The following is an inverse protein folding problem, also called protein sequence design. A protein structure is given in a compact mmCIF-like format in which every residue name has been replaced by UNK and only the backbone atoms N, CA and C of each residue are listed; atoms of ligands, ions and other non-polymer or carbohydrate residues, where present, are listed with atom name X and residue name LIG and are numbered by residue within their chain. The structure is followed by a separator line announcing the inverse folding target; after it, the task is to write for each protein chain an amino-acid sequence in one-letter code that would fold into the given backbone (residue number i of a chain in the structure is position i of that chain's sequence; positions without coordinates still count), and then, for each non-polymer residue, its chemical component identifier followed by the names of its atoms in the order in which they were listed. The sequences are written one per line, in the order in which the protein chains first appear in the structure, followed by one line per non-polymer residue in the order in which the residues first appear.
data_IF_991839396467
#
_entry.id   IF_991839396467
#
_cell.length_a   1.000
_cell.length_b   1.000
_cell.length_c   1.000
_cell.angle_alpha   90.00
_cell.angle_beta   90.00
_cell.angle_gamma   90.00
#
_symmetry.space_group_name_H-M   'P 1'
#
loop_
_entity.id
_entity.type
_entity.pdbx_description
1 polymer ?
#
# COMPACT_ATOMS: atom_id res chain seq x y z
N UNK A 1 -49.55 -57.83 -37.80
CA UNK A 1 -48.79 -57.14 -36.54
C UNK A 1 -47.32 -56.23 -37.85
N UNK A 2 -47.24 -55.11 -37.28
CA UNK A 2 -46.79 -54.61 -38.10
C UNK A 2 -45.71 -54.00 -37.10
N UNK A 3 -44.30 -54.12 -36.77
CA UNK A 3 -43.02 -53.13 -36.08
C UNK A 3 -42.91 -52.25 -36.65
N UNK A 4 -42.74 -50.73 -36.27
CA UNK A 4 -42.67 -49.53 -36.16
C UNK A 4 -40.71 -49.76 -35.60
N UNK A 5 -40.14 -49.43 -36.54
CA UNK A 5 -38.91 -48.66 -36.18
C UNK A 5 -38.65 -47.56 -36.52
N UNK A 6 -38.53 -47.19 -35.05
CA UNK A 6 -38.37 -45.52 -35.13
C UNK A 6 -37.17 -45.22 -34.75
N UNK A 7 -36.47 -44.82 -36.21
CA UNK A 7 -34.83 -44.56 -36.29
C UNK A 7 -34.87 -42.61 -35.61
N UNK A 8 -33.94 -43.01 -34.33
CA UNK A 8 -33.60 -42.22 -33.64
C UNK A 8 -32.32 -41.59 -34.38
N UNK A 9 -32.40 -40.34 -35.03
CA UNK A 9 -31.46 -39.57 -35.56
C UNK A 9 -30.81 -38.70 -34.34
N UNK A 10 -29.45 -39.29 -34.09
CA UNK A 10 -28.77 -38.54 -32.85
C UNK A 10 -28.36 -37.21 -33.59
N UNK A 11 -28.59 -36.38 -33.90
CA UNK A 11 -27.98 -34.41 -34.38
C UNK A 11 -26.86 -34.31 -33.11
N UNK A 12 -25.66 -34.53 -33.27
CA UNK A 12 -24.59 -34.45 -32.52
C UNK A 12 -24.30 -32.87 -32.96
N UNK A 13 -24.59 -31.65 -32.20
CA UNK A 13 -24.23 -30.41 -32.16
C UNK A 13 -22.77 -30.02 -31.75
N UNK A 14 -21.70 -29.82 -32.43
CA UNK A 14 -20.16 -29.46 -31.97
C UNK A 14 -20.63 -28.07 -31.81
N UNK A 15 -21.03 -28.07 -30.48
CA UNK A 15 -20.69 -27.06 -29.99
C UNK A 15 -19.15 -26.67 -29.57
N UNK A 16 -18.60 -25.87 -30.51
CA UNK A 16 -17.38 -25.10 -30.08
C UNK A 16 -16.95 -24.22 -29.46
N UNK A 17 -16.84 -24.43 -28.18
CA UNK A 17 -16.79 -23.17 -26.97
C UNK A 17 -14.90 -22.89 -27.62
N UNK A 18 -15.10 -21.91 -27.96
CA UNK A 18 -14.00 -21.01 -27.71
C UNK A 18 -13.70 -20.49 -25.96
N UNK A 19 -12.94 -21.81 -25.68
CA UNK A 19 -12.83 -21.09 -23.84
C UNK A 19 -11.50 -19.92 -24.60
N UNK A 20 -12.38 -18.54 -24.62
CA UNK A 20 -11.17 -17.47 -24.58
C UNK A 20 -10.85 -17.49 -22.74
N UNK A 21 -9.71 -18.49 -22.33
CA UNK A 21 -9.52 -18.12 -21.24
C UNK A 21 -8.47 -17.15 -21.22
N UNK A 22 -8.12 -16.12 -21.34
CA UNK A 22 -7.59 -15.02 -20.89
C UNK A 22 -7.03 -15.38 -19.86
N UNK A 23 -5.99 -16.24 -19.97
CA UNK A 23 -4.97 -16.60 -18.91
C UNK A 23 -4.01 -15.44 -18.73
N UNK A 24 -4.33 -14.32 -18.13
CA UNK A 24 -3.40 -13.53 -17.57
C UNK A 24 -2.45 -13.60 -15.97
N UNK A 25 -2.16 -14.66 -16.49
CA UNK A 25 -0.85 -15.28 -15.41
C UNK A 25 0.28 -14.59 -15.87
N UNK A 26 0.33 -13.54 -16.67
CA UNK A 26 1.89 -13.60 -16.32
C UNK A 26 2.57 -12.86 -15.27
N UNK A 27 2.87 -13.63 -14.62
CA UNK A 27 4.02 -13.88 -13.91
C UNK A 27 4.92 -13.57 -14.79
N UNK A 28 5.50 -11.54 -14.40
CA UNK A 28 6.00 -10.81 -15.22
C UNK A 28 7.26 -10.73 -14.00
N UNK A 29 8.39 -11.75 -14.30
CA UNK A 29 9.13 -11.98 -13.21
C UNK A 29 10.28 -10.18 -13.73
N UNK A 30 9.46 -9.22 -12.93
CA UNK A 30 9.71 -7.99 -13.22
C UNK A 30 11.70 -7.82 -13.15
N UNK A 31 12.46 -8.04 -14.38
CA UNK A 31 13.76 -7.96 -13.88
C UNK A 31 13.98 -7.06 -13.18
N UNK A 32 15.02 -6.93 -11.96
CA UNK A 32 15.16 -5.88 -11.38
C UNK A 32 16.10 -4.96 -12.38
N UNK A 33 15.55 -3.49 -12.08
CA UNK A 33 16.10 -2.20 -12.45
C UNK A 33 16.89 -1.39 -11.82
N UNK A 34 18.04 -1.19 -11.41
CA UNK A 34 19.12 -0.25 -10.97
C UNK A 34 18.10 0.86 -11.19
N UNK A 35 17.54 1.69 -9.95
CA UNK A 35 17.00 2.97 -9.85
C UNK A 35 17.60 4.27 -9.59
N UNK A 36 18.39 3.49 -8.66
CA UNK A 36 19.65 4.23 -7.41
C UNK A 36 20.23 3.80 -6.57
N UNK A 37 20.68 4.27 -5.09
CA UNK A 37 21.66 3.83 -4.76
C UNK A 37 21.72 4.65 -2.92
N UNK A 38 21.47 3.76 -2.12
CA UNK A 38 21.86 4.42 -0.50
C UNK A 38 23.12 4.44 -0.63
N UNK A 39 23.46 5.29 0.38
CA UNK A 39 25.01 5.31 0.43
C UNK A 39 24.68 5.13 1.98
N UNK A 40 25.46 4.58 2.97
CA UNK A 40 25.80 5.05 4.56
C UNK A 40 27.37 5.20 4.47
N UNK A 41 28.20 5.39 5.19
CA UNK A 41 29.25 6.31 5.68
C UNK A 41 30.27 5.14 4.57
N UNK A 42 30.07 4.04 4.89
CA UNK A 42 31.27 3.00 4.41
C UNK A 42 31.06 2.47 2.95
N UNK A 43 29.52 2.16 2.75
CA UNK A 43 29.05 1.68 1.54
C UNK A 43 28.36 2.05 0.66
N UNK A 44 28.16 1.58 -0.80
CA UNK A 44 26.65 2.21 -1.41
C UNK A 44 25.64 0.91 -1.78
N UNK A 45 25.04 1.01 -1.80
CA UNK A 45 23.82 -0.30 -2.00
C UNK A 45 22.93 0.17 -3.44
N UNK A 46 22.28 -0.97 -3.64
CA UNK A 46 22.03 -0.69 -5.46
C UNK A 46 20.40 -0.47 -4.64
N UNK A 47 19.91 0.03 -5.10
CA UNK A 47 18.07 0.85 -4.99
C UNK A 47 17.85 0.07 -6.29
N UNK A 48 16.75 -0.75 -6.24
CA UNK A 48 16.04 -1.65 -7.59
C UNK A 48 14.41 -1.01 -7.79
N UNK A 49 13.77 -1.24 -8.55
CA UNK A 49 12.56 -1.62 -8.64
C UNK A 49 11.73 -2.27 -7.57
N UNK A 50 10.97 -2.44 -6.79
CA UNK A 50 10.55 -3.27 -5.70
C UNK A 50 8.55 -3.56 -6.32
N UNK A 51 8.41 -4.19 -5.52
CA UNK A 51 7.14 -5.04 -5.64
C UNK A 51 5.70 -4.40 -5.41
N UNK A 52 4.60 -4.29 -6.36
CA UNK A 52 3.73 -3.60 -6.42
C UNK A 52 3.02 -3.90 -5.27
N UNK A 53 2.95 -5.65 -4.98
CA UNK A 53 2.15 -6.01 -3.60
C UNK A 53 2.62 -5.08 -2.65
N UNK A 54 3.69 -4.54 -2.37
CA UNK A 54 3.97 -3.76 -1.51
C UNK A 54 3.10 -2.22 -1.28
N UNK A 55 3.27 -1.80 -2.26
CA UNK A 55 2.30 -0.63 -3.03
C UNK A 55 0.87 -1.26 -2.57
N UNK A 56 -0.42 -1.71 -2.42
CA UNK A 56 -1.03 -2.16 -2.11
C UNK A 56 -1.52 -2.25 -0.51
N UNK A 57 -0.55 -2.79 -0.13
CA UNK A 57 -0.14 -2.95 1.73
C UNK A 57 -0.17 -1.74 2.22
N UNK A 58 0.39 -0.60 1.74
CA UNK A 58 0.46 0.84 2.08
C UNK A 58 -1.17 1.37 1.45
N UNK A 59 -1.60 1.24 0.86
CA UNK A 59 -2.79 1.65 0.14
C UNK A 59 -4.02 0.99 1.43
N UNK A 60 -4.01 -0.29 1.95
CA UNK A 60 -4.71 -0.43 2.70
C UNK A 60 -4.57 -0.12 3.92
N UNK A 61 -3.18 0.15 4.49
CA UNK A 61 -2.88 0.59 5.24
C UNK A 61 -3.42 2.22 5.81
N UNK A 62 -3.66 3.47 4.39
CA UNK A 62 -4.57 4.44 4.66
C UNK A 62 -5.73 4.07 4.30
N UNK A 63 -6.26 3.03 3.81
CA UNK A 63 -7.57 2.61 3.21
C UNK A 63 -8.02 2.54 4.99
N UNK A 64 -7.39 1.92 5.71
CA UNK A 64 -7.89 1.24 6.84
C UNK A 64 -8.06 2.48 8.16
N UNK A 65 -7.45 3.61 7.56
CA UNK A 65 -7.32 4.90 8.21
C UNK A 65 -8.67 6.10 8.04
N UNK A 66 -8.75 5.85 7.06
CA UNK A 66 -10.19 6.66 6.20
C UNK A 66 -11.01 5.70 6.24
N UNK A 67 -11.57 4.53 6.60
CA UNK A 67 -12.12 3.63 7.18
C UNK A 67 -12.88 4.18 8.63
N UNK A 68 -11.82 4.79 9.24
CA UNK A 68 -11.64 4.32 11.13
C UNK A 68 -11.56 3.23 11.71
N UNK A 69 -10.93 2.64 10.88
CA UNK A 69 -10.54 0.74 11.64
C UNK A 69 -9.02 0.87 11.52
N UNK A 70 -8.89 1.67 12.88
CA UNK A 70 -7.86 1.09 13.61
C UNK A 70 -7.24 -0.43 14.19
N UNK A 71 -8.02 -0.45 14.14
CA UNK A 71 -7.34 -2.40 14.67
C UNK A 71 -6.82 -3.33 13.13
N UNK A 72 -8.00 -2.53 12.08
CA UNK A 72 -6.96 -3.18 10.54
C UNK A 72 -5.64 -2.37 10.36
N UNK A 73 -5.73 -1.15 10.90
CA UNK A 73 -4.12 -0.03 10.86
C UNK A 73 -3.18 -1.06 11.76
N UNK A 74 -3.45 -1.40 13.14
CA UNK A 74 -2.47 -2.20 13.83
C UNK A 74 -2.50 -3.89 13.23
N UNK A 75 -3.05 -4.20 13.00
CA UNK A 75 -2.39 -5.74 11.59
C UNK A 75 -2.22 -5.60 10.68
N UNK A 76 -2.01 -4.57 10.49
CA UNK A 76 -0.87 -4.08 9.14
C UNK A 76 0.23 -3.85 9.57
N UNK A 77 0.78 -3.55 11.17
CA UNK A 77 1.88 -2.82 11.39
C UNK A 77 2.23 -4.58 12.30
N UNK A 78 4.01 -4.63 12.06
CA UNK A 78 4.75 -5.18 13.27
C UNK A 78 4.63 -4.61 14.90
N UNK A 79 4.53 -5.36 15.74
CA UNK A 79 4.27 -5.24 17.02
C UNK A 79 5.26 -3.86 17.17
N UNK A 80 6.48 -3.94 17.03
CA UNK A 80 7.41 -3.49 17.36
C UNK A 80 7.91 -2.53 16.02
N UNK A 81 6.56 -1.87 15.23
CA UNK A 81 7.33 -1.14 14.32
C UNK A 81 7.63 0.41 15.43
N UNK A 82 8.06 1.14 14.13
CA UNK A 82 8.96 2.20 14.61
C UNK A 82 8.73 3.47 13.72
N UNK A 83 7.78 4.26 13.77
CA UNK A 83 7.50 5.52 13.00
C UNK A 83 8.01 6.67 13.64
N UNK A 84 8.86 7.42 12.60
CA UNK A 84 9.56 9.16 12.59
C UNK A 84 8.11 9.99 12.16
N UNK A 85 7.43 10.08 13.06
CA UNK A 85 6.42 11.76 12.57
C UNK A 85 7.46 12.95 12.53
N UNK A 86 6.59 13.45 12.15
CA UNK A 86 7.05 14.80 11.27
C UNK A 86 7.81 15.89 12.78
N UNK A 87 6.74 16.03 13.67
CA UNK A 87 6.93 17.01 15.28
C UNK A 87 8.15 16.21 15.76
N UNK A 88 8.97 15.28 15.46
CA UNK A 88 9.90 14.36 15.84
C UNK A 88 9.63 13.37 16.87
N UNK A 89 8.46 12.82 17.26
CA UNK A 89 7.81 12.01 17.81
C UNK A 89 8.28 10.77 17.81
N UNK A 90 8.65 9.95 18.38
CA UNK A 90 8.93 8.90 17.71
C UNK A 90 8.24 7.82 18.33
N UNK A 91 7.37 7.14 17.61
CA UNK A 91 6.27 5.68 17.74
C UNK A 91 6.58 4.45 17.95
N UNK A 92 6.88 3.54 19.09
CA UNK A 92 8.03 2.53 19.05
C UNK A 92 6.86 1.01 18.72
N UNK A 93 5.87 1.35 18.96
CA UNK A 93 5.23 0.21 18.83
C UNK A 93 3.36 0.07 18.38
N UNK A 94 3.27 -0.84 17.60
CA UNK A 94 1.61 -0.51 16.86
C UNK A 94 0.59 -0.07 17.95
N UNK A 95 0.55 -0.62 19.74
CA UNK A 95 -0.03 -0.38 20.17
C UNK A 95 -0.03 1.73 20.51
N UNK A 96 0.94 2.18 21.00
CA UNK A 96 1.43 3.01 20.58
C UNK A 96 0.72 3.83 19.56
N UNK A 97 1.20 3.63 18.80
CA UNK A 97 0.28 4.01 17.08
C UNK A 97 -1.28 3.48 17.75
N UNK A 98 -1.58 3.04 18.16
CA UNK A 98 -3.33 2.56 18.05
C UNK A 98 -4.10 4.13 18.89
N UNK A 99 -3.51 3.56 20.01
CA UNK A 99 -3.88 4.69 21.24
C UNK A 99 -3.30 6.10 20.66
N UNK A 100 -2.67 6.53 20.28
CA UNK A 100 -2.39 7.79 19.14
C UNK A 100 -3.36 7.86 18.31
N UNK A 101 -3.67 7.11 17.45
CA UNK A 101 -4.51 6.94 16.23
C UNK A 101 -5.79 7.14 16.68
N UNK A 102 -6.20 6.74 18.11
CA UNK A 102 -7.90 6.98 18.88
C UNK A 102 -7.96 8.73 18.96
N UNK A 103 -7.11 8.95 19.63
CA UNK A 103 -6.98 10.21 20.10
C UNK A 103 -6.99 11.36 18.93
N UNK A 104 -5.89 11.43 18.09
CA UNK A 104 -6.36 11.89 16.70
C UNK A 104 -7.56 12.06 16.34
N UNK A 105 -7.93 10.51 15.24
CA UNK A 105 -9.40 10.47 15.24
C UNK A 105 -10.45 11.36 15.86
N UNK A 106 -10.57 10.96 17.44
CA UNK A 106 -11.79 11.77 18.03
C UNK A 106 -11.47 13.63 17.83
N UNK A 107 -10.48 14.02 17.51
CA UNK A 107 -9.59 15.06 17.93
C UNK A 107 -10.34 16.00 16.53
N UNK A 108 -9.97 14.51 15.27
CA UNK A 108 -10.43 15.31 13.97
C UNK A 108 -11.33 14.11 13.14
N UNK A 109 -12.57 14.54 12.69
CA UNK A 109 -13.44 14.03 12.25
C UNK A 109 -13.74 14.22 10.77
N UNK A 110 -13.27 15.15 10.40
CA UNK A 110 -12.75 15.33 8.94
C UNK A 110 -11.42 14.70 8.40
N UNK A 111 -10.23 13.95 9.12
CA UNK A 111 -9.21 13.45 8.98
C UNK A 111 -9.36 12.86 7.68
N UNK A 112 -8.68 12.71 6.42
CA UNK A 112 -8.55 11.86 5.41
C UNK A 112 -7.35 11.53 4.89
N UNK A 113 -6.76 10.94 4.35
CA UNK A 113 -5.44 10.33 3.57
C UNK A 113 -5.89 10.15 2.23
N UNK A 114 -5.25 11.24 1.22
CA UNK A 114 -5.46 10.80 -0.39
C UNK A 114 -4.03 10.75 -0.48
N UNK A 115 -3.94 9.44 -1.11
CA UNK A 115 -2.73 8.85 -1.60
C UNK A 115 -2.52 9.54 -2.98
N UNK A 116 -1.58 10.60 -3.67
CA UNK A 116 -1.89 10.78 -4.81
C UNK A 116 -0.51 10.41 -5.89
N UNK A 117 0.61 9.08 -5.21
CA UNK A 117 1.13 8.25 -5.84
C UNK A 117 2.14 7.43 -5.01
N UNK A 118 2.36 6.61 -5.53
CA UNK A 118 3.42 6.27 -4.48
C UNK A 118 4.20 4.78 -6.36
N UNK A 119 5.16 4.54 -4.75
CA UNK A 119 6.60 4.14 -5.39
C UNK A 119 7.23 2.85 -4.67
N UNK A 120 7.42 1.76 -5.24
CA UNK A 120 8.33 0.34 -4.02
C UNK A 120 9.69 0.37 -5.14
N UNK A 121 10.40 0.51 -3.87
CA UNK A 121 11.97 -0.05 -3.82
C UNK A 121 12.48 -1.16 -3.06
N UNK A 122 13.60 -1.81 -3.76
CA UNK A 122 14.30 -2.93 -3.10
C UNK A 122 15.97 -2.12 -2.83
N UNK A 123 16.02 -2.63 -1.72
CA UNK A 123 17.55 -1.87 -1.15
C UNK A 123 18.34 -3.09 -1.02
N UNK A 124 19.20 -3.36 -1.56
CA UNK A 124 19.91 -4.83 -1.76
C UNK A 124 21.27 -4.48 -0.78
N UNK A 125 21.72 -5.01 0.09
CA UNK A 125 22.46 -5.20 0.92
C UNK A 125 23.50 -6.46 0.82
N UNK A 126 24.65 -6.52 0.97
CA UNK A 126 25.81 -7.28 1.01
C UNK A 126 25.55 -8.35 2.02
N UNK A 127 24.99 -7.77 3.28
CA UNK A 127 25.69 -8.79 4.56
C UNK A 127 23.77 -8.71 5.27
N UNK A 128 23.12 -7.81 4.95
CA UNK A 128 21.54 -8.08 5.33
C UNK A 128 20.62 -7.90 4.29
N UNK A 129 19.71 -8.87 5.37
CA UNK A 129 18.53 -8.75 3.73
C UNK A 129 18.08 -7.75 3.05
N UNK A 130 17.72 -7.88 1.93
CA UNK A 130 16.68 -6.83 1.23
C UNK A 130 16.25 -6.18 2.21
N UNK A 131 15.93 -4.85 1.94
CA UNK A 131 14.23 -4.12 2.59
C UNK A 131 13.89 -3.74 1.35
N UNK A 132 12.66 -3.77 1.85
CA UNK A 132 11.42 -3.01 0.75
C UNK A 132 10.67 -1.65 1.12
N UNK A 133 11.19 -1.28 0.09
CA UNK A 133 10.35 0.62 1.18
C UNK A 133 9.41 0.83 -0.04
N UNK A 134 8.38 1.25 0.40
CA UNK A 134 7.55 2.45 -0.30
C UNK A 134 7.08 3.52 -0.11
N UNK A 135 7.61 4.75 -0.91
CA UNK A 135 7.67 5.80 -0.81
C UNK A 135 6.43 6.44 -1.43
N UNK A 136 5.21 6.91 -0.87
CA UNK A 136 4.17 7.67 -1.10
C UNK A 136 4.08 9.02 -1.03
N UNK A 137 3.14 9.73 -1.38
CA UNK A 137 3.14 11.09 -1.57
C UNK A 137 1.40 11.23 -1.00
N UNK A 138 1.13 11.98 -0.23
CA UNK A 138 -0.05 11.72 0.62
C UNK A 138 -0.75 13.36 0.69
N UNK A 139 -1.83 13.50 0.38
CA UNK A 139 -2.34 14.91 0.91
C UNK A 139 -3.17 14.17 2.31
N UNK A 140 -3.04 14.88 3.47
CA UNK A 140 -3.77 14.78 4.64
C UNK A 140 -4.88 16.30 5.15
N UNK A 141 -5.73 16.00 5.01
CA UNK A 141 -7.07 16.69 6.00
C UNK A 141 -6.99 16.35 7.39
N UNK A 142 -7.40 17.19 7.90
CA UNK A 142 -7.70 17.23 9.04
C UNK A 142 -8.45 18.39 10.37
N UNK A 143 -9.65 18.35 10.69
CA UNK A 143 -10.50 19.34 11.03
C UNK A 143 -11.65 18.61 12.05
N UNK A 144 -11.78 19.22 13.42
CA UNK A 144 -12.49 19.15 13.79
C UNK A 144 -13.88 19.43 13.36
N UNK A 145 -14.13 20.24 12.74
CA UNK A 145 -15.29 20.72 11.76
C UNK A 145 -15.02 21.18 10.27
N UNK A 146 -15.84 21.35 9.26
CA UNK A 146 -15.16 21.88 7.95
C UNK A 146 -14.53 23.05 8.19
N UNK A 147 -14.90 24.33 9.10
CA UNK A 147 -14.47 25.92 9.27
C UNK A 147 -12.72 25.25 10.06
N UNK A 148 -12.62 24.44 10.54
CA UNK A 148 -11.49 24.42 10.72
C UNK A 148 -10.35 23.37 10.51
N UNK A 149 -11.21 22.66 9.01
CA UNK A 149 -10.27 21.56 8.38
C UNK A 149 -9.48 22.27 7.69
N UNK A 150 -8.47 22.00 7.49
CA UNK A 150 -6.69 22.10 7.11
C UNK A 150 -5.95 21.00 6.11
N UNK A 151 -5.26 20.85 5.81
CA UNK A 151 -4.61 20.22 4.61
C UNK A 151 -3.24 20.47 4.44
N UNK A 152 -2.50 19.59 5.04
CA UNK A 152 -1.10 19.41 4.28
C UNK A 152 -0.36 18.13 3.25
N UNK A 153 0.32 18.39 2.94
CA UNK A 153 1.31 17.15 1.72
C UNK A 153 2.02 16.70 2.81
N UNK A 154 2.12 15.48 2.36
CA UNK A 154 2.93 14.44 3.13
C UNK A 154 3.64 13.65 2.18
N UNK A 155 5.62 13.25 2.30
CA UNK A 155 5.53 11.89 1.73
C UNK A 155 6.06 11.27 2.85
N UNK A 156 5.87 9.80 2.59
CA UNK A 156 5.73 9.01 3.95
C UNK A 156 6.30 7.68 3.03
N UNK A 157 7.59 7.17 3.62
CA UNK A 157 8.54 6.20 3.66
C UNK A 157 7.98 4.94 4.39
N UNK A 158 7.56 3.68 4.63
CA UNK A 158 7.29 3.03 4.86
C UNK A 158 8.36 1.32 4.20
N UNK A 159 8.56 0.95 5.17
CA UNK A 159 9.55 -0.33 5.35
C UNK A 159 8.31 -1.31 5.58
N UNK A 160 8.42 -2.45 4.35
CA UNK A 160 7.51 -3.71 4.43
C UNK A 160 8.23 -4.72 4.72
N UNK A 161 7.71 -4.91 5.51
CA UNK A 161 8.56 -6.30 6.34
C UNK A 161 7.83 -7.78 6.56
N UNK A 162 7.43 -9.21 6.09
CA UNK A 162 6.70 -10.15 5.97
C UNK A 162 5.23 -9.17 5.95
N UNK A 163 5.01 -8.68 4.82
CA UNK A 163 3.78 -8.04 4.54
C UNK A 163 2.87 -7.17 5.55
N UNK A 164 3.56 -6.75 6.53
CA UNK A 164 3.43 -5.57 7.46
C UNK A 164 4.62 -4.12 7.41
N UNK A 165 3.73 -2.88 7.78
CA UNK A 165 5.16 -2.20 8.40
C UNK A 165 5.47 -2.35 9.28
N UNK A 166 6.83 -2.16 8.90
CA UNK A 166 7.73 -2.72 10.38
C UNK A 166 8.68 -0.90 10.62
N UNK A 167 8.72 -0.28 9.61
CA UNK A 167 9.45 1.09 10.22
C UNK A 167 8.54 2.74 9.16
N UNK A 168 9.07 3.46 9.50
CA UNK A 168 8.69 4.70 8.77
C UNK A 168 9.23 5.99 9.15
N UNK A 169 8.92 6.47 8.32
CA UNK A 169 9.60 8.31 8.08
C UNK A 169 8.54 8.86 7.47
N UNK A 170 7.92 9.78 7.71
CA UNK A 170 6.77 11.04 7.48
C UNK A 170 7.58 12.34 7.54
N UNK A 171 7.16 12.65 6.26
CA UNK A 171 7.83 14.38 6.02
C UNK A 171 6.46 15.02 5.78
N UNK A 172 6.13 16.19 6.30
CA UNK A 172 5.34 17.21 6.09
C UNK A 172 5.62 18.95 5.44
N UNK A 173 4.97 18.92 4.37
CA UNK A 173 5.19 20.43 4.26
C UNK A 173 3.72 20.94 4.11
N UNK A 174 3.32 22.51 4.81
CA UNK A 174 2.39 23.21 4.48
C UNK A 174 1.99 23.43 3.02
N UNK A 175 0.94 23.08 2.54
CA UNK A 175 0.21 23.65 1.29
C UNK A 175 0.40 24.89 0.99
N UNK A 176 1.14 25.26 -0.39
CA UNK A 176 1.04 26.94 -0.75
C UNK A 176 -0.39 27.43 -0.89
N UNK A 177 -0.92 28.27 -1.20
CA UNK A 177 -2.21 28.94 -1.50
C UNK A 177 -2.54 28.26 -3.00
N UNK A 178 -2.04 27.81 -3.54
CA UNK A 178 -2.47 27.78 -5.40
C UNK A 178 -2.39 25.83 -4.98
N UNK A 179 -2.14 25.48 -4.18
CA UNK A 179 -2.21 24.08 -3.95
C UNK A 179 -3.25 23.20 -2.89
N UNK A 180 -4.21 24.37 -1.95
CA UNK A 180 -5.52 24.15 -1.43
C UNK A 180 -6.45 23.31 -2.01
N UNK A 181 -6.93 22.66 -1.95
CA UNK A 181 -8.43 22.24 -2.21
C UNK A 181 -9.16 22.93 -2.14
#
# INVERSE_FOLDING_TARGET
MKKLIILFSVLALIISSCDNTVSSNQNIESKAVLIGYENDNTSKYNIVNGDINSVEIVKAYFDAYNNRDLQAVYELEHEDVLLYAPNGMIIESSKQHLEGGEKFLAANQFAKWEITWSISTHVNFENKPTENWVTTGILVSSGKDEASKTSVSRVVDLMIQDGKVKKGYIHQRQLSENEKP
#
